data_IF_269048589851
#
_entry.id   IF_269048589851
#
_cell.length_a   1.000
_cell.length_b   1.000
_cell.length_c   1.000
_cell.angle_alpha   90.00
_cell.angle_beta   90.00
_cell.angle_gamma   90.00
#
_symmetry.space_group_name_H-M   'P 1'
#
loop_
_entity.id
_entity.type
_entity.pdbx_description
1 polymer ?
#
# COMPACT_ATOMS: atom_id res chain seq x y z
N UNK A 1 18.46 -5.69 16.31
CA UNK A 1 17.05 -5.79 15.44
C UNK A 1 17.05 -6.74 14.76
N UNK A 2 15.71 -7.90 15.20
CA UNK A 2 16.08 -9.40 14.64
C UNK A 2 14.92 -9.00 13.34
N UNK A 3 15.17 -9.68 12.19
CA UNK A 3 14.17 -9.57 11.01
C UNK A 3 13.96 -10.76 11.27
N UNK A 4 11.98 -11.18 10.79
CA UNK A 4 12.06 -12.54 10.83
C UNK A 4 10.60 -12.49 9.58
N UNK A 5 11.08 -13.35 8.62
CA UNK A 5 10.18 -13.47 7.39
C UNK A 5 9.66 -14.96 7.18
N UNK A 6 8.00 -14.51 6.99
CA UNK A 6 7.33 -15.78 7.24
C UNK A 6 5.72 -15.09 5.73
N UNK A 7 5.34 -16.39 5.39
CA UNK A 7 4.20 -16.18 5.16
C UNK A 7 2.69 -17.06 5.37
N UNK A 8 2.01 -15.96 5.03
CA UNK A 8 0.16 -16.59 5.75
C UNK A 8 -0.53 -16.56 4.05
N UNK A 9 -1.48 -17.44 4.43
CA UNK A 9 -2.98 -17.29 3.52
C UNK A 9 -3.16 -15.69 3.16
N UNK A 10 -4.09 -15.38 1.43
CA UNK A 10 -4.54 -14.44 1.36
C UNK A 10 -5.69 -14.64 1.23
N UNK A 11 -6.76 -13.87 1.88
CA UNK A 11 -8.09 -13.77 1.26
C UNK A 11 -8.31 -14.69 0.14
N UNK A 12 -7.84 -13.87 -0.99
CA UNK A 12 -7.42 -14.91 -2.36
C UNK A 12 -8.06 -16.37 -2.58
N UNK A 13 -7.59 -16.96 -0.78
CA UNK A 13 -7.31 -18.27 -1.08
C UNK A 13 -6.41 -19.26 -2.27
N UNK A 14 -5.55 -18.42 -2.05
CA UNK A 14 -4.57 -19.50 -3.63
C UNK A 14 -2.93 -18.53 -3.27
N UNK A 15 -2.99 -17.10 -2.83
CA UNK A 15 -1.54 -17.09 -2.71
C UNK A 15 -0.79 -16.72 -1.49
N UNK A 16 0.46 -17.24 -1.33
CA UNK A 16 1.10 -16.79 0.17
C UNK A 16 1.42 -15.55 0.02
N UNK A 17 1.23 -14.84 1.38
CA UNK A 17 1.44 -13.15 1.74
C UNK A 17 2.60 -13.50 2.13
N UNK A 18 3.93 -13.13 1.71
CA UNK A 18 5.07 -12.47 2.01
C UNK A 18 5.18 -11.63 3.22
N UNK A 19 5.42 -11.54 4.46
CA UNK A 19 5.30 -11.04 5.55
C UNK A 19 6.71 -10.58 6.39
N UNK A 20 7.04 -9.93 6.65
CA UNK A 20 8.36 -9.56 7.70
C UNK A 20 7.58 -8.76 8.37
N UNK A 21 8.48 -9.03 9.96
CA UNK A 21 8.16 -8.46 11.20
C UNK A 21 9.97 -8.43 11.71
N UNK A 22 10.19 -7.27 12.01
CA UNK A 22 11.36 -6.86 12.51
C UNK A 22 10.78 -5.85 14.30
N UNK A 23 11.66 -7.34 15.01
CA UNK A 23 11.76 -7.12 16.62
C UNK A 23 12.84 -6.46 16.95
N UNK A 24 12.45 -5.51 18.08
CA UNK A 24 13.84 -4.68 18.66
C UNK A 24 14.53 -5.67 19.47
N UNK A 25 15.43 -5.65 19.98
CA UNK A 25 16.41 -6.30 20.73
C UNK A 25 15.80 -6.18 22.56
N UNK A 26 15.19 -4.63 22.72
CA UNK A 26 14.25 -4.93 24.06
C UNK A 26 13.00 -5.24 23.87
N UNK A 27 12.24 -5.25 24.75
CA UNK A 27 10.67 -5.38 24.96
C UNK A 27 9.93 -4.84 24.26
N UNK A 28 9.58 -4.69 23.14
CA UNK A 28 8.96 -3.70 22.49
C UNK A 28 7.72 -3.07 23.49
N UNK A 29 7.64 -1.74 23.04
CA UNK A 29 6.47 -1.00 23.74
C UNK A 29 5.08 -0.68 22.85
N UNK A 30 5.48 -1.20 21.52
CA UNK A 30 4.10 -0.82 20.45
C UNK A 30 4.22 -1.29 19.55
N UNK A 31 3.25 -1.59 18.49
CA UNK A 31 3.83 -2.15 17.39
C UNK A 31 3.18 -1.35 15.72
N UNK A 32 3.96 -1.27 15.04
CA UNK A 32 3.32 -0.60 13.73
C UNK A 32 3.58 -1.56 12.68
N UNK A 33 1.72 -1.61 12.09
CA UNK A 33 1.93 -2.26 10.86
C UNK A 33 2.13 -1.86 9.30
N UNK A 34 2.79 -1.76 8.72
CA UNK A 34 3.44 -1.08 7.13
C UNK A 34 2.29 -1.98 6.37
N UNK A 35 1.97 -0.69 5.78
CA UNK A 35 1.09 -0.91 4.01
C UNK A 35 1.67 0.10 3.22
N UNK A 36 2.68 -0.79 2.14
CA UNK A 36 3.95 -0.13 1.28
C UNK A 36 2.33 0.84 0.02
N UNK A 37 3.55 1.50 -0.98
CA UNK A 37 2.45 2.03 -2.24
C UNK A 37 2.53 0.77 -3.32
N UNK A 38 2.46 1.48 -4.02
CA UNK A 38 2.12 0.76 -5.55
C UNK A 38 3.35 0.54 -6.24
N UNK A 39 3.91 -0.74 -6.63
CA UNK A 39 5.00 -1.21 -7.62
C UNK A 39 6.48 -0.63 -7.03
N UNK A 40 6.12 -1.29 -4.96
CA UNK A 40 7.05 -1.54 -4.05
C UNK A 40 6.86 -2.71 -3.62
N UNK A 41 7.40 -2.73 -2.92
CA UNK A 41 7.45 -4.14 -1.42
C UNK A 41 8.14 -3.86 -0.28
N UNK A 42 7.93 -4.60 0.56
CA UNK A 42 8.02 -4.80 2.44
C UNK A 42 9.07 -4.27 2.67
N UNK A 43 10.26 -4.91 2.07
CA UNK A 43 11.86 -4.89 2.39
C UNK A 43 12.26 -3.11 2.16
N UNK A 44 11.71 -2.60 1.10
CA UNK A 44 11.96 -1.23 1.11
C UNK A 44 12.00 0.13 2.43
N UNK A 45 11.26 -1.13 3.56
CA UNK A 45 11.07 -0.08 4.70
C UNK A 45 12.02 -0.52 5.75
N UNK A 46 12.75 -1.67 5.25
CA UNK A 46 14.14 -1.85 6.21
C UNK A 46 14.54 -0.89 6.91
N UNK A 47 14.67 0.01 6.41
CA UNK A 47 15.52 1.25 6.84
C UNK A 47 14.72 2.07 8.20
N UNK A 48 13.43 2.30 7.87
CA UNK A 48 12.33 2.46 8.69
C UNK A 48 12.32 1.69 9.48
N UNK A 49 11.96 0.36 9.80
CA UNK A 49 11.61 -0.18 10.90
C UNK A 49 13.27 -0.45 11.33
N UNK A 50 14.78 -0.12 11.27
CA UNK A 50 15.83 -0.29 11.53
C UNK A 50 15.48 0.67 12.72
N UNK A 51 15.83 2.01 12.33
CA UNK A 51 15.39 3.08 13.06
C UNK A 51 14.62 3.32 14.10
N UNK A 52 13.43 2.93 14.15
CA UNK A 52 12.09 2.65 14.84
C UNK A 52 12.50 1.32 15.77
N UNK A 53 12.99 0.97 15.84
CA UNK A 53 13.19 -0.83 16.37
C UNK A 53 14.07 -0.04 17.52
N UNK A 54 15.57 0.99 17.16
CA UNK A 54 16.31 1.60 18.48
C UNK A 54 15.41 2.25 19.19
N UNK A 55 13.79 2.82 19.02
CA UNK A 55 13.01 3.31 19.91
C UNK A 55 11.77 2.19 20.29
N UNK A 56 12.01 1.12 20.48
CA UNK A 56 11.28 -0.01 20.94
C UNK A 56 9.80 -0.13 19.89
N UNK A 57 9.98 0.49 18.99
CA UNK A 57 8.32 -0.39 18.14
C UNK A 57 9.02 -1.34 17.36
N UNK A 58 8.24 -2.82 17.71
CA UNK A 58 8.06 -3.88 16.63
C UNK A 58 7.30 -3.33 15.74
N UNK A 59 8.04 -3.43 14.17
CA UNK A 59 7.53 -3.58 13.12
C UNK A 59 7.35 -4.65 12.28
N UNK A 60 6.22 -4.43 11.60
CA UNK A 60 5.22 -5.18 10.99
C UNK A 60 4.53 -5.30 9.54
N UNK A 61 4.98 -6.04 8.38
CA UNK A 61 4.28 -5.33 7.41
C UNK A 61 4.03 -6.92 6.10
N UNK A 62 3.75 -6.76 5.06
CA UNK A 62 3.72 -7.51 4.11
C UNK A 62 3.90 -6.82 2.77
N UNK A 63 3.93 -8.02 1.58
CA UNK A 63 3.69 -7.24 0.33
C UNK A 63 2.38 -7.44 0.18
N UNK A 64 1.62 -6.81 -0.37
CA UNK A 64 0.47 -6.67 -0.84
C UNK A 64 0.58 -7.34 -2.43
N UNK A 65 -0.55 -7.96 -2.49
CA UNK A 65 -1.32 -8.98 -2.87
C UNK A 65 -0.92 -8.59 -4.51
N UNK A 66 -0.03 -9.52 -5.46
CA UNK A 66 0.45 -9.22 -6.72
C UNK A 66 1.84 -7.93 -6.42
N UNK A 67 2.70 -7.72 -5.63
CA UNK A 67 3.60 -7.07 -5.16
C UNK A 67 4.62 -8.01 -4.51
N UNK A 68 5.80 -7.69 -4.82
CA UNK A 68 6.75 -8.23 -3.47
C UNK A 68 7.26 -9.94 -4.71
N UNK A 69 7.06 -10.49 -3.21
CA UNK A 69 7.07 -11.97 -3.54
C UNK A 69 5.51 -12.49 -3.60
N UNK A 70 4.70 -11.61 -3.22
CA UNK A 70 3.05 -11.79 -3.29
C UNK A 70 2.68 -12.28 -4.52
N UNK A 71 3.03 -12.63 -5.13
CA UNK A 71 2.55 -13.08 -6.60
C UNK A 71 1.68 -14.17 -6.81
N UNK A 72 0.50 -14.71 -7.29
CA UNK A 72 -0.40 -15.90 -7.56
C UNK A 72 0.61 -16.56 -8.66
N UNK A 73 0.45 -17.80 -8.61
CA UNK A 73 1.29 -18.66 -9.62
C UNK A 73 0.56 -18.37 -10.95
N UNK A 74 0.96 -17.78 -11.73
CA UNK A 74 0.56 -17.78 -13.24
C UNK A 74 0.26 -16.02 -13.22
N UNK A 75 0.39 -15.26 -12.34
CA UNK A 75 -0.60 -14.12 -12.13
C UNK A 75 0.55 -13.32 -12.91
N UNK A 76 -0.12 -12.06 -13.62
CA UNK A 76 1.27 -10.75 -13.60
C UNK A 76 1.33 -10.33 -11.96
N UNK A 77 2.57 -9.40 -12.16
CA UNK A 77 2.96 -9.09 -11.26
C UNK A 77 1.62 -7.70 -11.06
N UNK A 78 1.84 -6.95 -10.20
CA UNK A 78 1.02 -5.73 -10.15
C UNK A 78 -0.60 -6.05 -10.41
N UNK A 79 -1.19 -6.87 -10.70
CA UNK A 79 -2.32 -7.31 -10.68
C UNK A 79 -2.81 -7.89 -8.98
N UNK A 80 -4.06 -7.44 -8.28
CA UNK A 80 -4.43 -8.04 -7.22
C UNK A 80 -5.48 -8.78 -7.76
N UNK A 81 -6.11 -9.24 -8.82
CA UNK A 81 -6.99 -10.21 -9.17
C UNK A 81 -7.85 -9.58 -9.75
N UNK A 82 -9.29 -10.47 -9.90
CA UNK A 82 -10.55 -9.91 -10.63
C UNK A 82 -10.99 -8.72 -9.79
N UNK A 83 -12.58 -8.14 -10.29
CA UNK A 83 -13.20 -7.52 -9.59
C UNK A 83 -13.37 -7.79 -7.50
N UNK A 84 -13.54 -6.83 -7.24
CA UNK A 84 -13.28 -7.24 -5.63
C UNK A 84 -12.31 -7.25 -5.28
N UNK A 85 -10.98 -7.64 -5.59
CA UNK A 85 -10.10 -7.70 -5.11
C UNK A 85 -9.27 -7.16 -4.50
N UNK A 86 -9.61 -5.16 -4.49
CA UNK A 86 -9.54 -4.45 -3.56
C UNK A 86 -9.95 -5.26 -1.95
N UNK A 87 -10.64 -5.77 -1.86
CA UNK A 87 -11.69 -6.51 -0.17
C UNK A 87 -10.56 -7.67 0.01
N UNK A 88 -9.67 -8.43 -0.99
CA UNK A 88 -8.52 -9.25 -0.26
C UNK A 88 -7.50 -8.51 0.05
N UNK A 89 -7.10 -7.63 -0.49
CA UNK A 89 -5.94 -6.84 -0.08
C UNK A 89 -5.99 -6.37 1.16
N UNK A 90 -7.33 -5.50 1.47
CA UNK A 90 -7.41 -4.64 2.96
C UNK A 90 -7.81 -6.39 3.93
N UNK A 91 -8.77 -7.17 3.68
CA UNK A 91 -8.30 -8.11 4.33
C UNK A 91 -7.07 -9.05 4.85
N UNK A 92 -6.13 -8.76 3.22
CA UNK A 92 -5.01 -9.36 3.86
C UNK A 92 -4.09 -8.32 5.22
N UNK A 93 -4.23 -7.04 4.92
CA UNK A 93 -4.22 -6.23 6.07
C UNK A 93 -4.63 -6.17 7.04
N UNK A 94 -5.61 -6.93 6.89
CA UNK A 94 -6.54 -7.23 8.65
C UNK A 94 -5.77 -8.18 9.47
N UNK A 95 -5.93 -9.27 8.35
CA UNK A 95 -5.18 -10.57 9.24
C UNK A 95 -3.29 -10.13 9.55
N UNK A 96 -2.73 -9.64 8.67
CA UNK A 96 -1.45 -8.96 9.09
C UNK A 96 -0.82 -8.12 10.29
N UNK A 97 -2.42 -7.46 10.69
CA UNK A 97 -2.83 -6.92 11.93
C UNK A 97 -2.97 -7.58 12.80
N UNK A 98 -4.14 -8.86 12.46
CA UNK A 98 -4.01 -9.50 13.91
C UNK A 98 -2.78 -10.53 14.26
N UNK A 99 -2.17 -10.95 13.10
CA UNK A 99 -0.86 -12.05 13.75
C UNK A 99 -0.11 -11.21 14.46
N UNK A 100 0.26 -9.65 14.07
CA UNK A 100 0.87 -8.99 14.53
C UNK A 100 0.46 -8.70 16.12
N UNK A 101 -0.90 -8.71 16.53
CA UNK A 101 -1.69 -8.46 17.64
C UNK A 101 -1.19 -9.59 18.46
N UNK A 102 -1.62 -10.79 17.53
CA UNK A 102 -0.97 -12.27 18.69
C UNK A 102 0.30 -12.55 19.22
N UNK A 103 1.21 -12.02 18.23
CA UNK A 103 2.91 -12.10 18.45
C UNK A 103 2.99 -10.91 19.78
N UNK A 104 2.76 -9.50 19.55
CA UNK A 104 2.59 -8.80 20.65
C UNK A 104 1.63 -8.26 21.45
N UNK A 105 1.03 -9.16 22.10
CA UNK A 105 -0.38 -9.17 23.49
C UNK A 105 -0.24 -8.09 23.95
N UNK A 106 -0.94 -7.53 24.24
CA UNK A 106 -1.67 -6.01 24.99
C UNK A 106 -0.67 -4.67 24.22
N UNK A 107 -0.02 -4.95 23.65
CA UNK A 107 0.78 -3.92 22.92
C UNK A 107 -0.45 -3.00 21.95
N UNK A 108 -0.14 -1.62 22.03
CA UNK A 108 -0.91 -0.86 21.04
C UNK A 108 -0.35 -0.97 19.83
N UNK A 109 -1.63 -1.45 18.88
CA UNK A 109 -0.78 -1.46 17.62
C UNK A 109 -0.99 -0.36 16.44
N UNK A 110 -0.38 0.68 15.69
CA UNK A 110 -0.63 1.82 14.74
C UNK A 110 -0.49 1.04 13.50
N UNK A 111 -1.08 1.91 12.34
CA UNK A 111 -1.01 1.79 11.38
C UNK A 111 0.04 2.50 10.40
N UNK A 112 0.85 2.25 9.43
CA UNK A 112 1.47 3.30 8.43
C UNK A 112 0.45 3.23 7.30
N UNK A 113 0.06 3.73 6.89
CA UNK A 113 0.41 3.49 4.75
C UNK A 113 0.64 4.76 4.10
N UNK A 114 1.47 4.19 3.14
CA UNK A 114 2.11 5.01 2.02
C UNK A 114 1.03 4.76 0.81
N UNK A 115 1.17 5.99 -0.05
CA UNK A 115 0.35 5.95 -1.03
C UNK A 115 -0.85 4.94 -1.61
N UNK A 116 -0.38 4.45 -2.39
CA UNK A 116 -1.56 2.86 -2.57
C UNK A 116 -2.21 2.47 -0.98
N UNK A 117 -0.92 2.10 -0.06
CA UNK A 117 -1.10 1.66 0.87
C UNK A 117 -1.86 2.75 2.22
N UNK A 118 -2.03 3.77 1.58
CA UNK A 118 -3.32 5.11 2.73
C UNK A 118 -4.16 4.76 2.05
N UNK A 119 -4.08 4.23 0.74
CA UNK A 119 -5.33 4.11 0.47
C UNK A 119 -6.48 2.88 1.02
N UNK A 120 -5.89 1.80 1.09
CA UNK A 120 -5.91 0.66 1.90
C UNK A 120 -5.94 0.39 3.33
N UNK A 121 -5.34 1.54 3.52
CA UNK A 121 -5.10 1.82 5.39
C UNK A 121 -6.86 2.43 5.30
N UNK A 122 -7.00 3.78 5.17
CA UNK A 122 -8.59 4.65 4.95
C UNK A 122 -9.68 3.57 4.43
N UNK A 123 -9.11 2.17 4.09
CA UNK A 123 -10.53 1.70 3.77
C UNK A 123 -10.29 0.20 5.05
N UNK A 124 -9.39 -0.12 5.16
CA UNK A 124 -9.35 -0.96 6.43
C UNK A 124 -9.72 0.26 7.92
N UNK A 125 -9.48 1.19 8.07
CA UNK A 125 -9.93 2.21 8.82
C UNK A 125 -11.56 1.99 9.19
N UNK A 126 -12.11 1.91 7.88
CA UNK A 126 -13.64 2.20 7.71
C UNK A 126 -14.37 0.88 7.94
N UNK A 127 -13.82 -0.62 7.87
CA UNK A 127 -14.07 -1.28 7.97
C UNK A 127 -14.18 -2.37 9.36
N UNK A 128 -12.42 -1.50 10.12
CA UNK A 128 -12.45 -2.55 11.13
C UNK A 128 -11.93 -1.41 12.35
N UNK A 129 -13.08 -1.24 12.32
CA UNK A 129 -12.70 0.68 13.49
C UNK A 129 -12.61 0.23 14.69
N UNK A 130 -11.70 1.03 15.96
CA UNK A 130 -11.23 0.43 16.90
C UNK A 130 -10.34 -0.44 16.90
N UNK A 131 -9.62 -1.50 15.50
CA UNK A 131 -8.51 -2.48 15.94
C UNK A 131 -7.37 -1.70 15.87
N UNK A 132 -7.05 -0.69 15.93
CA UNK A 132 -5.59 0.36 16.10
C UNK A 132 -5.81 1.16 16.99
N UNK A 133 -4.81 1.56 17.75
CA UNK A 133 -4.47 2.71 18.31
C UNK A 133 -4.30 4.23 17.68
N UNK A 134 -3.60 4.08 16.30
CA UNK A 134 -3.98 5.35 15.43
C UNK A 134 -3.20 4.70 14.19
N UNK A 135 -3.72 5.96 13.03
CA UNK A 135 -2.91 5.44 11.96
C UNK A 135 -2.39 6.84 11.23
N UNK A 136 -1.12 6.56 10.56
CA UNK A 136 -0.34 7.64 9.93
C UNK A 136 -0.48 7.54 7.81
N UNK A 137 -1.23 8.69 7.98
CA UNK A 137 -1.77 8.28 6.40
C UNK A 137 -0.56 9.49 5.21
N UNK A 138 0.60 8.53 4.88
CA UNK A 138 1.55 9.70 3.99
C UNK A 138 1.36 9.13 2.60
N UNK A 139 1.08 10.75 2.06
CA UNK A 139 1.53 10.26 0.29
C UNK A 139 -0.15 9.68 -0.34
N UNK A 140 -0.65 10.13 0.57
CA UNK A 140 -2.33 9.87 0.54
C UNK A 140 -3.18 10.95 -0.36
N UNK A 141 -4.01 11.07 -1.10
CA UNK A 141 -4.51 11.64 -1.83
C UNK A 141 -6.73 11.99 -1.99
N UNK A 142 -6.69 12.67 -2.27
CA UNK A 142 -8.25 12.91 -2.45
C UNK A 142 -8.82 13.13 -4.18
N UNK A 143 -9.20 12.34 -4.90
CA UNK A 143 -9.54 12.61 -5.51
C UNK A 143 -11.41 13.15 -6.09
N UNK A 144 -11.92 14.30 -6.77
CA UNK A 144 -12.68 14.69 -7.21
C UNK A 144 -13.66 13.20 -8.05
N UNK A 145 -14.88 13.01 -7.35
CA UNK A 145 -15.53 11.79 -7.75
C UNK A 145 -15.95 11.93 -9.37
N UNK A 146 -15.97 13.13 -10.00
CA UNK A 146 -15.87 13.38 -11.60
C UNK A 146 -14.98 12.15 -11.95
N UNK A 147 -13.40 12.98 -11.50
CA UNK A 147 -12.38 12.14 -11.90
C UNK A 147 -11.92 10.85 -11.10
N UNK A 148 -12.50 10.15 -10.82
CA UNK A 148 -12.54 8.71 -10.56
C UNK A 148 -13.48 7.89 -11.31
N UNK A 149 -14.96 8.82 -11.85
CA UNK A 149 -15.67 8.08 -12.64
C UNK A 149 -15.31 8.17 -14.16
N UNK A 150 -14.59 9.01 -14.27
CA UNK A 150 -13.61 9.41 -16.04
C UNK A 150 -12.78 8.06 -15.67
N UNK A 151 -11.41 7.64 -14.66
CA UNK A 151 -10.84 6.99 -14.84
C UNK A 151 -10.98 5.87 -14.55
N UNK A 152 -11.94 5.06 -14.12
CA UNK A 152 -13.10 4.21 -14.27
C UNK A 152 -13.77 3.54 -15.77
N UNK A 153 -14.26 4.86 -16.43
CA UNK A 153 -14.70 4.65 -17.75
C UNK A 153 -13.22 4.62 -17.97
N UNK A 154 -12.52 5.07 -18.33
CA UNK A 154 -11.31 4.82 -19.03
C UNK A 154 -10.54 3.01 -18.41
N UNK A 155 -10.20 3.10 -17.54
CA UNK A 155 -10.27 1.53 -16.95
C UNK A 155 -10.88 0.43 -18.10
N UNK A 156 -12.27 0.49 -17.51
CA UNK A 156 -12.97 -0.55 -18.68
C UNK A 156 -13.02 -0.74 -19.81
N UNK A 157 -12.90 0.79 -20.79
CA UNK A 157 -12.58 0.42 -21.78
C UNK A 157 -11.06 0.30 -21.93
N UNK A 158 -10.22 0.11 -21.39
CA UNK A 158 -8.56 -0.31 -21.95
C UNK A 158 -9.04 -1.94 -21.55
N UNK A 159 -9.29 -2.26 -20.90
CA UNK A 159 -9.85 -3.61 -20.20
C UNK A 159 -10.65 -4.61 -21.35
N UNK A 160 -11.33 -3.79 -22.08
CA UNK A 160 -11.76 -4.49 -23.51
C UNK A 160 -11.10 -4.65 -24.01
N UNK A 161 -9.94 -4.02 -24.44
CA UNK A 161 -8.55 -3.84 -25.78
C UNK A 161 -7.69 -4.96 -25.36
N UNK A 162 -7.27 -4.63 -23.77
CA UNK A 162 -6.13 -5.23 -23.53
C UNK A 162 -6.33 -6.57 -22.47
N UNK A 163 -7.74 -7.06 -22.01
CA UNK A 163 -7.56 -6.98 -20.73
C UNK A 163 -7.14 -6.77 -19.46
N UNK A 164 -7.42 -7.08 -18.61
CA UNK A 164 -7.44 -6.27 -16.90
C UNK A 164 -5.86 -7.13 -16.60
N UNK A 165 -5.33 -7.99 -17.05
CA UNK A 165 -4.29 -8.80 -16.74
C UNK A 165 -2.97 -7.89 -17.49
N UNK A 166 -3.19 -6.86 -18.10
CA UNK A 166 -2.14 -6.45 -18.99
C UNK A 166 -2.05 -4.83 -18.03
N UNK A 167 -0.84 -4.12 -18.31
CA UNK A 167 -0.55 -2.61 -18.30
C UNK A 167 -1.63 -2.25 -20.04
N UNK A 168 -1.80 -0.59 -19.37
CA UNK A 168 -2.43 0.03 -20.39
C UNK A 168 -0.84 1.54 -20.64
N UNK A 169 -0.14 2.00 -21.07
CA UNK A 169 0.63 3.02 -21.51
C UNK A 169 -0.28 4.15 -21.39
N UNK A 170 -1.07 4.27 -21.82
CA UNK A 170 -2.05 5.69 -21.85
C UNK A 170 -2.51 5.70 -20.35
N UNK A 171 -2.58 4.61 -19.73
CA UNK A 171 -3.56 4.83 -17.95
C UNK A 171 -1.93 5.10 -17.48
N UNK A 172 -1.34 4.30 -17.59
CA UNK A 172 -0.16 4.65 -16.52
C UNK A 172 0.54 6.21 -17.04
N UNK A 173 0.58 6.56 -18.25
CA UNK A 173 1.02 8.18 -18.75
C UNK A 173 -0.11 8.72 -17.78
N UNK A 174 -1.21 8.97 -17.83
CA UNK A 174 -2.67 9.55 -16.87
C UNK A 174 -2.52 9.74 -15.71
N UNK A 175 -1.91 8.58 -15.00
CA UNK A 175 -1.39 8.27 -13.44
C UNK A 175 -0.66 8.55 -12.72
N UNK A 176 0.95 8.53 -13.63
CA UNK A 176 1.95 8.82 -13.11
C UNK A 176 3.00 9.68 -13.75
N UNK A 177 2.82 9.77 -14.73
CA UNK A 177 3.87 10.95 -15.74
C UNK A 177 3.60 12.03 -15.36
N UNK A 178 2.23 12.68 -14.77
CA UNK A 178 2.24 14.22 -14.15
C UNK A 178 3.25 14.81 -13.51
N UNK A 179 3.57 13.26 -12.40
CA UNK A 179 4.41 13.63 -10.93
C UNK A 179 5.69 13.93 -11.63
N UNK A 180 6.62 13.07 -12.47
CA UNK A 180 7.55 13.73 -12.50
C UNK A 180 7.87 14.56 -13.61
N UNK A 181 6.90 15.17 -14.15
CA UNK A 181 7.07 16.29 -14.47
C UNK A 181 7.20 17.57 -13.96
N UNK A 182 7.00 17.83 -13.11
CA UNK A 182 6.89 18.71 -11.74
C UNK A 182 8.81 18.76 -11.45
N UNK A 183 9.29 17.72 -11.29
CA UNK A 183 11.18 17.60 -11.49
C UNK A 183 11.86 17.71 -12.86
N UNK A 184 11.14 18.21 -13.87
CA UNK A 184 11.90 18.40 -14.83
C UNK A 184 13.32 19.32 -14.52
N UNK A 185 14.57 19.30 -15.41
CA UNK A 185 14.85 18.08 -15.90
C UNK A 185 15.20 16.99 -15.51
N UNK A 186 14.43 16.04 -16.04
CA UNK A 186 14.11 14.76 -15.13
C UNK A 186 15.60 13.55 -15.55
N UNK A 187 16.36 13.35 -14.46
CA UNK A 187 17.35 12.25 -14.93
C UNK A 187 17.26 10.91 -15.05
N UNK A 188 15.72 10.06 -14.59
CA UNK A 188 15.06 9.33 -14.85
C UNK A 188 13.49 9.13 -14.61
N UNK A 189 12.70 8.01 -15.10
CA UNK A 189 11.29 8.09 -14.80
C UNK A 189 10.91 8.23 -13.67
N UNK A 190 11.25 8.46 -12.76
CA UNK A 190 11.21 8.08 -11.21
C UNK A 190 11.77 9.15 -10.13
N UNK A 191 12.41 10.56 -10.70
CA UNK A 191 13.02 10.82 -9.78
C UNK A 191 11.39 12.33 -8.64
N UNK A 192 10.79 11.66 -9.28
CA UNK A 192 9.39 11.92 -8.42
C UNK A 192 9.36 11.32 -6.80
N UNK A 193 9.86 10.35 -6.43
CA UNK A 193 9.94 9.65 -5.76
C UNK A 193 10.52 9.67 -4.66
N UNK A 194 11.88 11.05 -4.59
CA UNK A 194 12.36 11.44 -3.58
C UNK A 194 13.47 12.50 -4.21
N UNK A 195 13.74 13.14 -3.13
CA UNK A 195 15.11 13.92 -3.49
C UNK A 195 16.30 13.71 -3.28
N UNK A 196 17.09 12.35 -2.47
CA UNK A 196 18.01 11.87 -3.26
C UNK A 196 17.91 11.26 -3.97
N UNK A 197 18.74 11.16 -5.06
CA UNK A 197 19.41 10.18 -5.98
C UNK A 197 19.71 8.91 -5.86
N UNK A 198 20.51 8.59 -5.14
CA UNK A 198 20.83 7.02 -4.37
C UNK A 198 19.36 6.60 -3.85
N UNK A 199 18.40 7.09 -3.23
CA UNK A 199 16.92 6.18 -3.09
C UNK A 199 16.40 6.25 -4.32
N UNK A 200 16.45 7.03 -5.28
CA UNK A 200 15.82 6.68 -6.83
C UNK A 200 16.53 5.51 -7.91
N UNK A 201 17.93 5.32 -7.19
CA UNK A 201 19.11 4.63 -8.03
C UNK A 201 19.00 3.02 -7.16
N UNK A 202 18.58 2.94 -5.80
CA UNK A 202 18.52 1.73 -4.82
C UNK A 202 16.52 1.37 -5.89
N UNK A 203 15.64 2.46 -5.46
CA UNK A 203 14.94 1.81 -6.77
C UNK A 203 14.55 1.54 -8.11
N UNK A 204 15.43 1.82 -8.79
CA UNK A 204 15.67 1.41 -10.06
C UNK A 204 16.38 0.35 -9.99
N UNK A 205 17.07 -0.35 -9.32
CA UNK A 205 18.17 -1.35 -9.29
C UNK A 205 17.31 -2.30 -8.61
N UNK A 206 16.64 -2.23 -8.12
CA UNK A 206 15.28 -3.31 -7.41
C UNK A 206 14.78 -3.93 -8.17
N UNK A 207 14.78 -5.29 -8.14
CA UNK A 207 13.45 -6.26 -9.71
C UNK A 207 12.14 -6.59 -8.98
N UNK A 208 11.87 -6.19 -8.09
CA UNK A 208 10.64 -6.06 -7.04
C UNK A 208 10.16 -4.84 -7.13
N UNK A 209 10.96 -3.82 -7.54
CA UNK A 209 10.39 -2.08 -7.54
C UNK A 209 10.21 -2.15 -9.20
N UNK A 210 9.14 -1.16 -9.33
CA UNK A 210 9.03 -0.15 -10.88
C UNK A 210 7.67 -1.12 -11.36
N UNK A 211 8.01 -1.07 -12.87
CA UNK A 211 7.00 -1.68 -13.78
C UNK A 211 5.49 -0.75 -13.66
N UNK A 212 4.69 -1.08 -14.94
CA UNK A 212 3.22 -0.27 -15.09
C UNK A 212 2.88 -1.20 -14.35
N UNK A 213 1.57 -0.74 -13.09
CA UNK A 213 0.05 -1.29 -12.71
C UNK A 213 -0.65 -1.87 -13.76
N UNK A 214 -0.96 -3.02 -13.64
CA UNK A 214 -2.14 -4.18 -14.31
C UNK A 214 -3.74 -2.71 -14.36
N UNK A 215 -4.79 -2.84 -15.76
CA UNK A 215 -5.45 -2.06 -15.21
C UNK A 215 -6.25 -2.73 -14.49
N UNK A 216 -6.43 -4.16 -14.46
CA UNK A 216 -7.02 -4.43 -13.13
C UNK A 216 -6.72 -4.18 -12.08
N UNK A 217 -5.43 -3.76 -11.38
CA UNK A 217 -4.82 -3.03 -10.57
C UNK A 217 -5.66 -1.77 -10.24
N UNK A 218 -5.59 -0.80 -11.33
CA UNK A 218 -5.41 0.44 -11.84
C UNK A 218 -6.99 0.80 -11.36
N UNK A 219 -8.22 -0.49 -11.93
CA UNK A 219 -9.23 -0.34 -11.44
C UNK A 219 -10.00 -0.42 -9.90
N UNK A 220 -8.87 -1.61 -9.53
CA UNK A 220 -9.71 -1.72 -7.96
C UNK A 220 -8.76 -0.94 -6.89
N UNK A 221 -7.88 -0.31 -7.29
CA UNK A 221 -7.51 1.25 -6.57
C UNK A 221 -8.41 2.03 -7.00
N UNK A 222 -9.18 2.57 -7.80
CA UNK A 222 -10.10 3.87 -8.38
C UNK A 222 -11.86 3.12 -7.64
N UNK A 223 -11.16 2.00 -6.96
CA UNK A 223 -12.75 1.20 -6.66
C UNK A 223 -12.72 1.58 -5.27
N UNK A 224 -11.40 1.62 -4.85
CA UNK A 224 -11.04 1.91 -2.97
C UNK A 224 -11.21 3.47 -2.68
N UNK A 225 -10.70 4.17 -3.65
CA UNK A 225 -10.51 5.64 -3.88
C UNK A 225 -12.39 5.87 -3.69
N UNK A 226 -13.07 5.46 -4.18
CA UNK A 226 -14.11 5.92 -4.75
C UNK A 226 -15.08 5.53 -3.28
N UNK A 227 -14.30 4.19 -2.71
CA UNK A 227 -14.66 3.60 -1.25
C UNK A 227 -14.69 4.79 -0.02
N UNK A 228 -13.23 5.39 -0.04
CA UNK A 228 -12.82 6.17 1.21
C UNK A 228 -13.52 7.89 0.78
N UNK A 229 -13.43 8.25 -0.28
CA UNK A 229 -13.99 9.36 -0.51
C UNK A 229 -15.92 9.81 -0.27
N UNK A 230 -16.52 8.53 0.13
CA UNK A 230 -17.58 8.51 0.43
C UNK A 230 -18.05 8.80 2.09
N UNK A 231 -18.72 10.23 2.51
CA UNK A 231 -19.24 10.75 3.30
C UNK A 231 -19.97 9.93 4.50
N UNK A 232 -20.71 8.78 3.86
CA UNK A 232 -20.96 7.74 4.61
C UNK A 232 -20.26 6.86 5.48
N UNK A 233 -18.94 6.48 4.46
CA UNK A 233 -18.09 5.46 5.05
C UNK A 233 -17.19 6.45 5.85
N UNK A 234 -16.46 7.42 5.91
CA UNK A 234 -16.11 8.23 6.76
C UNK A 234 -16.45 8.32 7.55
N UNK A 235 -17.87 8.75 7.71
CA UNK A 235 -18.76 8.44 9.55
C UNK A 235 -18.14 7.53 9.97
N UNK A 236 -18.09 5.93 9.91
CA UNK A 236 -17.62 5.01 9.96
C UNK A 236 -16.72 4.46 10.93
N UNK A 237 -15.54 5.19 10.22
CA UNK A 237 -14.17 5.68 10.91
C UNK A 237 -14.21 6.43 12.42
N UNK A 238 -13.70 5.15 12.94
CA UNK A 238 -13.62 5.90 14.88
C UNK A 238 -13.08 7.42 14.89
N UNK A 239 -13.99 7.87 15.61
CA UNK A 239 -13.70 9.39 15.77
C UNK A 239 -12.38 9.64 17.27
N UNK A 240 -12.37 8.44 17.74
CA UNK A 240 -11.54 8.66 18.92
C UNK A 240 -9.75 8.87 18.49
N UNK A 241 -9.22 8.63 17.35
CA UNK A 241 -8.20 9.05 16.83
C UNK A 241 -8.15 10.17 16.36
N UNK A 242 -7.40 11.19 17.10
CA UNK A 242 -6.71 12.08 16.86
C UNK A 242 -6.09 12.19 15.02
N UNK A 243 -6.44 12.16 14.35
CA UNK A 243 -5.81 12.49 12.69
C UNK A 243 -5.12 13.38 12.51
N UNK A 244 -3.74 13.79 13.30
CA UNK A 244 -3.09 14.46 12.76
C UNK A 244 -3.06 14.38 11.06
N UNK A 245 -3.32 15.12 10.20
CA UNK A 245 -2.95 15.15 8.81
C UNK A 245 -1.57 16.36 8.83
N UNK A 246 -0.42 15.27 8.95
CA UNK A 246 0.33 15.53 7.91
C UNK A 246 0.93 15.45 6.13
N UNK A 247 0.31 16.83 5.66
CA UNK A 247 0.68 17.21 4.56
C UNK A 247 1.83 17.77 4.24
N UNK A 248 2.74 16.42 3.29
CA UNK A 248 4.14 17.44 2.91
C UNK A 248 3.35 17.72 1.72
N UNK A 249 3.56 19.02 1.55
CA UNK A 249 3.27 19.61 0.03
C UNK A 249 4.56 19.26 -0.45
N UNK A 250 4.25 18.25 -1.96
CA UNK A 250 5.58 17.81 -2.98
C UNK A 250 5.35 19.05 -3.49
#
# INVERSE_FOLDING_TARGET
>A
MVRNEFTFPSADGRTGIHAVEWTPDMAPRAVLVLSHGVSEHILRYEPLAAYLTEWGFAVAGHDHLGHGLSVAAGAPRLYFGPRGSWDWAVQDLYARRELAGQRFPGLPVFLLGHSMGSFLARTYLIRYPGTVAGAILMGTGQMPPALVAAGRVLAAREARKVGDRHSSPLVNKLAFEAYNQKFAPNRTGYDWLSASTENVDQYLADPLCGGDPTIGLFREMLRGIACIEKQENLKRMNRKYDTERFYESV
#
